data_IF_953180328716
#
_entry.id   IF_953180328716
#
_cell.length_a   1.000
_cell.length_b   1.000
_cell.length_c   1.000
_cell.angle_alpha   90.00
_cell.angle_beta   90.00
_cell.angle_gamma   90.00
#
_symmetry.space_group_name_H-M   'P 1'
#
loop_
_entity.id
_entity.type
_entity.pdbx_description
1 polymer ?
#
# COMPACT_ATOMS: atom_id res chain seq x y z
N UNK A 1 -8.02 -1.86 -10.00
CA UNK A 1 -6.54 -2.29 -11.03
C UNK A 1 -6.78 -2.95 -12.19
N UNK A 2 -6.53 -2.66 -13.17
CA UNK A 2 -6.80 -3.01 -14.81
C UNK A 2 -5.56 -4.19 -14.47
N UNK A 3 -6.19 -5.18 -15.12
CA UNK A 3 -5.29 -6.43 -15.75
C UNK A 3 -5.16 -6.46 -17.49
N UNK A 4 -3.72 -5.95 -17.39
CA UNK A 4 -3.78 -6.18 -19.06
C UNK A 4 -2.52 -7.41 -18.94
N UNK A 5 -2.10 -7.67 -20.77
CA UNK A 5 -1.55 -8.77 -21.00
C UNK A 5 -0.32 -8.68 -20.23
N UNK A 6 0.69 -7.55 -20.15
CA UNK A 6 1.75 -7.83 -19.44
C UNK A 6 1.75 -7.95 -18.33
N UNK A 7 0.72 -7.72 -17.13
CA UNK A 7 0.20 -7.97 -15.75
C UNK A 7 0.22 -9.38 -15.72
N UNK A 8 -1.11 -9.81 -16.39
CA UNK A 8 -1.03 -11.52 -16.91
C UNK A 8 0.34 -12.27 -17.27
N UNK A 9 0.68 -11.83 -17.69
CA UNK A 9 2.23 -13.07 -18.58
C UNK A 9 2.96 -12.68 -17.17
N UNK A 10 3.36 -11.85 -16.06
CA UNK A 10 4.63 -11.79 -15.15
C UNK A 10 3.47 -12.40 -13.94
N UNK A 11 2.39 -12.06 -13.73
CA UNK A 11 2.13 -13.35 -12.86
C UNK A 11 1.99 -14.81 -13.00
N UNK A 12 1.68 -15.29 -14.55
CA UNK A 12 1.87 -16.66 -14.45
C UNK A 12 3.25 -17.26 -14.88
N UNK A 13 4.24 -16.11 -15.15
CA UNK A 13 5.62 -16.36 -14.91
C UNK A 13 6.14 -16.98 -13.65
N UNK A 14 5.53 -15.82 -12.78
CA UNK A 14 6.15 -15.76 -11.08
C UNK A 14 5.18 -17.41 -10.81
N UNK A 15 4.12 -17.20 -10.99
CA UNK A 15 3.16 -18.95 -10.53
C UNK A 15 3.79 -20.08 -11.17
N UNK A 16 3.74 -19.56 -12.17
CA UNK A 16 4.14 -21.11 -12.92
C UNK A 16 2.00 -22.27 -12.78
N UNK A 17 2.75 -22.87 -12.63
CA UNK A 17 1.55 -23.86 -12.31
C UNK A 17 1.22 -24.23 -10.74
N UNK A 18 1.67 -23.71 -9.61
CA UNK A 18 1.12 -23.42 -8.44
C UNK A 18 -0.42 -23.07 -8.64
N UNK A 19 -0.92 -24.13 -7.61
CA UNK A 19 -2.22 -23.63 -7.44
C UNK A 19 -2.82 -23.77 -5.78
N UNK A 20 -1.87 -23.45 -4.86
CA UNK A 20 -1.86 -22.85 -3.77
C UNK A 20 -2.21 -21.37 -3.72
N UNK A 21 -3.49 -20.97 -3.26
CA UNK A 21 -3.32 -19.54 -3.12
C UNK A 21 -2.37 -19.26 -2.09
N UNK A 22 -2.20 -19.61 -1.15
CA UNK A 22 -1.30 -18.95 -0.09
C UNK A 22 0.46 -18.91 -0.69
N UNK A 23 0.88 -19.87 -1.42
CA UNK A 23 2.12 -19.80 -2.26
C UNK A 23 2.15 -19.42 -3.31
N UNK A 24 1.11 -18.75 -3.89
CA UNK A 24 0.92 -17.73 -5.23
C UNK A 24 1.40 -16.60 -4.79
N UNK A 25 0.46 -16.06 -3.67
CA UNK A 25 0.98 -14.79 -2.88
C UNK A 25 2.24 -14.65 -2.41
N UNK A 26 2.24 -15.58 -2.08
CA UNK A 26 4.52 -15.43 -1.56
C UNK A 26 4.88 -15.45 -2.94
N UNK A 27 4.96 -15.76 -3.43
CA UNK A 27 5.57 -15.82 -4.95
C UNK A 27 5.11 -14.69 -5.49
N UNK A 28 4.07 -13.77 -5.51
CA UNK A 28 4.12 -12.89 -6.09
C UNK A 28 4.46 -11.70 -5.31
N UNK A 29 4.35 -11.50 -4.29
CA UNK A 29 5.44 -10.82 -3.49
C UNK A 29 6.47 -10.81 -3.62
N UNK A 30 6.53 -11.83 -3.88
CA UNK A 30 9.14 -12.12 -3.95
C UNK A 30 8.76 -11.35 -5.49
N UNK A 31 7.99 -11.87 -6.59
CA UNK A 31 8.34 -11.16 -7.73
C UNK A 31 8.06 -9.91 -7.53
N UNK A 32 7.15 -9.05 -6.90
CA UNK A 32 7.14 -7.33 -6.87
C UNK A 32 8.19 -6.88 -6.06
N UNK A 33 9.08 -7.59 -4.77
CA UNK A 33 10.24 -7.26 -4.35
C UNK A 33 11.29 -7.19 -5.16
N UNK A 34 11.49 -8.04 -5.87
CA UNK A 34 12.74 -8.42 -6.82
C UNK A 34 12.31 -7.69 -8.14
N UNK A 35 11.43 -7.35 -8.74
CA UNK A 35 11.87 -6.96 -10.17
C UNK A 35 11.31 -5.20 -10.11
N UNK A 36 10.89 -4.61 -9.13
CA UNK A 36 10.44 -3.12 -8.99
C UNK A 36 12.18 -2.19 -8.03
N UNK A 37 12.33 -1.31 -8.52
CA UNK A 37 13.23 -0.87 -8.00
C UNK A 37 12.50 0.30 -7.16
N UNK A 38 13.00 0.54 -5.78
CA UNK A 38 11.86 1.80 -5.14
C UNK A 38 12.94 2.22 -4.16
N UNK A 39 12.04 3.68 -3.48
CA UNK A 39 12.75 4.75 -2.62
C UNK A 39 13.53 3.98 -1.54
N UNK A 40 12.95 2.94 -1.33
CA UNK A 40 14.09 2.34 -0.08
C UNK A 40 15.46 1.64 -0.29
N UNK A 41 15.73 1.31 -1.62
CA UNK A 41 16.89 0.92 -2.83
C UNK A 41 17.71 1.78 -2.78
N UNK A 42 17.11 2.61 -3.78
CA UNK A 42 17.18 4.22 -4.30
C UNK A 42 16.55 5.15 -4.50
N UNK A 43 17.33 6.41 -3.61
CA UNK A 43 16.46 7.86 -3.13
C UNK A 43 16.45 8.59 -4.19
N UNK A 44 17.08 8.71 -5.08
CA UNK A 44 17.38 9.07 -6.22
C UNK A 44 15.69 8.44 -7.58
N UNK A 45 15.11 7.70 -6.93
CA UNK A 45 13.72 6.73 -7.64
C UNK A 45 12.38 7.58 -6.72
N UNK A 46 12.25 8.75 -7.29
CA UNK A 46 10.49 9.31 -6.45
C UNK A 46 9.94 10.19 -8.16
N UNK A 47 9.23 9.31 -8.94
CA UNK A 47 7.59 9.92 -9.02
C UNK A 47 6.73 8.80 -8.42
N UNK A 48 5.49 9.38 -7.62
CA UNK A 48 4.42 8.79 -7.29
C UNK A 48 3.88 8.53 -8.41
N UNK A 49 3.61 7.49 -9.35
CA UNK A 49 2.85 7.52 -9.98
C UNK A 49 1.36 7.62 -9.90
N UNK A 50 0.42 8.13 -10.82
CA UNK A 50 -0.83 7.29 -10.35
C UNK A 50 -1.01 6.01 -9.76
N UNK A 51 -0.17 5.24 -9.35
CA UNK A 51 -0.53 4.68 -8.56
C UNK A 51 -0.97 3.17 -9.48
N UNK A 52 -0.60 3.36 -11.01
CA UNK A 52 -0.91 2.13 -12.00
C UNK A 52 0.23 1.36 -11.99
N UNK A 53 -0.47 -0.35 -12.50
CA UNK A 53 0.86 -0.91 -11.89
C UNK A 53 1.22 -1.34 -14.08
N UNK A 54 1.11 -0.70 -14.46
CA UNK A 54 1.48 -0.46 -15.85
C UNK A 54 2.57 0.54 -15.92
N UNK A 55 2.36 2.03 -14.86
CA UNK A 55 3.47 2.97 -14.64
C UNK A 55 4.36 2.23 -13.93
N UNK A 56 4.12 1.39 -13.26
CA UNK A 56 5.40 0.51 -12.13
C UNK A 56 6.31 -0.19 -12.95
N UNK A 57 5.51 -0.75 -14.26
CA UNK A 57 6.14 -1.53 -14.67
C UNK A 57 6.76 -1.45 -15.97
N UNK A 58 6.47 0.17 -16.43
CA UNK A 58 7.10 0.65 -17.59
C UNK A 58 8.29 1.53 -17.03
N UNK A 59 7.82 2.28 -15.48
CA UNK A 59 9.48 2.67 -15.26
C UNK A 59 10.74 2.19 -14.60
N UNK A 60 10.32 0.59 -14.17
CA UNK A 60 10.81 -0.48 -13.35
C UNK A 60 11.07 0.00 -12.22
N UNK A 61 9.99 0.42 -11.25
CA UNK A 61 10.02 0.87 -10.26
C UNK A 61 8.56 2.11 -9.83
N UNK A 62 8.63 2.55 -9.07
CA UNK A 62 7.31 3.45 -8.14
C UNK A 62 7.91 3.46 -6.43
N UNK A 63 6.55 4.24 -6.19
CA UNK A 63 6.50 4.48 -4.75
C UNK A 63 5.52 3.17 -4.23
N UNK A 64 5.08 3.51 -3.16
CA UNK A 64 4.48 2.60 -2.27
C UNK A 64 3.14 1.85 -3.19
N UNK A 65 2.43 3.07 -3.29
CA UNK A 65 1.36 2.84 -4.21
C UNK A 65 1.46 2.60 -5.54
N UNK A 66 2.74 2.05 -6.15
CA UNK A 66 2.64 1.81 -7.61
C UNK A 66 3.04 0.19 -7.40
N UNK A 67 3.74 -0.46 -6.09
CA UNK A 67 3.98 -1.54 -5.96
C UNK A 67 3.16 -2.28 -5.15
N UNK A 68 2.25 -1.90 -4.66
CA UNK A 68 1.02 -2.63 -4.04
C UNK A 68 0.05 -2.48 -5.70
N UNK A 69 -0.02 -1.55 -6.02
CA UNK A 69 -0.96 -1.75 -7.44
C UNK A 69 -0.68 -2.85 -8.36
N UNK A 70 0.83 -3.19 -8.62
CA UNK A 70 1.52 -4.21 -8.87
C UNK A 70 0.95 -5.40 -8.64
N UNK A 71 0.94 -5.37 -7.02
CA UNK A 71 0.20 -7.22 -6.77
C UNK A 71 -0.84 -6.98 -6.78
N UNK A 72 -1.61 -6.29 -6.63
CA UNK A 72 -2.51 -5.87 -6.57
C UNK A 72 -3.36 -6.94 -8.23
N UNK A 73 -2.65 -6.04 -9.00
CA UNK A 73 -3.64 -6.25 -10.47
C UNK A 73 -2.46 -8.06 -10.30
N UNK A 74 -1.26 -8.13 -10.31
CA UNK A 74 -0.97 -9.78 -10.44
C UNK A 74 -1.61 -10.89 -10.06
N UNK A 75 -2.23 -10.28 -8.13
CA UNK A 75 -3.28 -11.23 -7.35
C UNK A 75 -4.30 -11.36 -8.55
N UNK A 76 -5.27 -10.52 -8.82
CA UNK A 76 -6.48 -10.38 -9.81
C UNK A 76 -6.07 -11.25 -10.91
N UNK A 77 -5.17 -11.34 -11.54
CA UNK A 77 -5.01 -11.86 -12.86
C UNK A 77 -4.52 -13.33 -12.47
N UNK A 78 -4.49 -13.82 -10.94
CA UNK A 78 -4.67 -15.32 -10.89
C UNK A 78 -5.42 -15.64 -9.97
N UNK A 79 -6.60 -14.80 -10.12
CA UNK A 79 -8.43 -15.09 -9.60
C UNK A 79 -8.49 -14.49 -7.68
N UNK A 80 -7.17 -14.16 -7.77
CA UNK A 80 -7.31 -14.27 -5.84
C UNK A 80 -7.45 -12.59 -5.80
N UNK A 81 -8.79 -12.65 -4.83
CA UNK A 81 -9.47 -11.13 -4.26
C UNK A 81 -8.27 -10.50 -3.38
N UNK A 82 -7.73 -9.22 -3.96
CA UNK A 82 -6.84 -8.54 -3.37
C UNK A 82 -7.37 -6.79 -3.87
N UNK A 83 -7.43 -6.21 -2.09
CA UNK A 83 -7.49 -4.54 -2.23
C UNK A 83 -6.51 -3.82 -1.67
N UNK A 84 -6.38 -2.41 -2.17
CA UNK A 84 -5.78 -1.37 -1.42
C UNK A 84 -6.37 -1.12 -0.06
N UNK A 85 -5.52 -0.43 0.79
CA UNK A 85 -5.66 0.25 2.20
C UNK A 85 -4.71 1.00 2.35
N UNK A 86 -5.25 2.47 2.52
CA UNK A 86 -4.38 3.68 3.30
C UNK A 86 -4.61 3.65 4.46
N UNK A 87 -3.81 4.93 5.01
CA UNK A 87 -3.33 4.89 6.20
C UNK A 87 -1.99 5.85 6.33
N UNK A 88 -1.90 5.75 8.06
CA UNK A 88 -0.89 6.19 8.57
C UNK A 88 0.39 5.53 8.85
N UNK A 89 1.52 5.62 9.51
CA UNK A 89 2.11 4.61 10.06
C UNK A 89 2.78 5.48 11.26
N UNK A 90 2.38 5.19 12.17
CA UNK A 90 3.43 5.59 13.67
C UNK A 90 4.95 5.44 13.49
N UNK A 91 5.25 6.57 13.80
CA UNK A 91 7.26 6.81 14.07
C UNK A 91 7.16 6.54 15.57
N UNK A 92 8.08 5.51 15.91
CA UNK A 92 8.40 5.07 17.27
C UNK A 92 9.19 5.96 17.89
N UNK A 93 9.07 6.18 19.14
CA UNK A 93 9.86 7.33 19.93
C UNK A 93 9.17 8.82 19.91
N UNK A 94 8.08 8.72 19.00
CA UNK A 94 7.71 10.13 18.67
C UNK A 94 6.09 10.13 19.59
N UNK A 95 5.69 9.51 20.82
CA UNK A 95 5.05 9.43 21.84
C UNK A 95 4.35 10.75 22.38
N UNK A 96 3.61 11.21 22.40
CA UNK A 96 3.06 12.78 22.82
C UNK A 96 3.15 13.60 21.78
N UNK A 97 4.36 13.51 20.97
CA UNK A 97 4.70 14.66 19.99
C UNK A 97 3.45 14.59 18.82
N UNK A 98 3.13 15.83 18.61
CA UNK A 98 2.48 15.88 17.09
C UNK A 98 3.42 16.43 15.76
N UNK A 99 3.29 15.61 15.01
CA UNK A 99 3.98 15.81 13.79
C UNK A 99 3.30 15.09 12.40
N UNK A 100 3.82 15.30 11.44
CA UNK A 100 3.47 15.00 9.91
C UNK A 100 3.72 13.31 9.94
N UNK A 101 3.23 12.57 10.00
CA UNK A 101 3.07 10.70 9.68
C UNK A 101 3.14 10.32 8.40
N UNK A 102 3.21 11.11 7.36
CA UNK A 102 3.20 10.95 5.96
C UNK A 102 2.10 10.37 5.34
N UNK A 103 1.77 9.28 4.24
CA UNK A 103 0.96 8.85 3.89
C UNK A 103 1.59 7.08 3.96
N UNK A 104 0.73 6.23 4.21
CA UNK A 104 1.19 4.67 3.83
C UNK A 104 0.10 3.93 3.39
N UNK A 105 0.20 2.96 2.53
CA UNK A 105 -0.59 1.80 1.85
C UNK A 105 -0.01 0.69 2.41
N UNK A 106 -0.86 -0.14 2.31
CA UNK A 106 -1.23 -1.46 2.05
C UNK A 106 -2.16 -2.51 1.59
N UNK A 107 -1.43 -3.75 1.38
CA UNK A 107 -2.28 -5.01 0.97
C UNK A 107 -3.17 -5.69 1.32
N UNK A 108 -4.57 -6.35 1.15
CA UNK A 108 -5.23 -7.29 1.71
C UNK A 108 -5.34 -7.96 0.46
N UNK A 109 -5.38 -9.07 0.81
CA UNK A 109 -5.33 -10.34 0.24
C UNK A 109 -6.70 -11.63 0.68
N UNK A 110 -7.50 -12.03 -0.24
CA UNK A 110 -8.14 -13.31 0.45
C UNK A 110 -7.47 -14.75 0.29
N UNK A 111 -7.19 -15.80 1.14
CA UNK A 111 -6.80 -16.62 1.57
C UNK A 111 -7.89 -17.97 1.92
N UNK A 112 -8.55 -18.26 0.99
CA UNK A 112 -9.43 -19.67 1.47
C UNK A 112 -9.20 -19.92 2.99
N UNK A 113 -10.04 -20.17 4.02
CA UNK A 113 -9.47 -21.07 5.06
C UNK A 113 -8.61 -19.99 6.01
N UNK A 114 -8.16 -18.97 5.77
CA UNK A 114 -7.26 -17.70 6.69
C UNK A 114 -8.16 -16.54 6.28
N UNK A 115 -8.96 -16.21 5.43
CA UNK A 115 -9.42 -14.68 5.12
C UNK A 115 -9.00 -14.04 4.82
N UNK A 116 -8.94 -12.62 5.13
CA UNK A 116 -7.73 -10.85 4.86
C UNK A 116 -6.72 -11.38 5.54
N UNK A 117 -5.64 -11.14 4.92
CA UNK A 117 -4.43 -11.14 5.24
C UNK A 117 -3.67 -9.91 4.51
N UNK A 118 -2.87 -9.45 4.91
CA UNK A 118 -2.50 -8.03 4.69
C UNK A 118 -0.68 -8.09 4.73
N UNK A 119 -0.45 -7.16 3.90
CA UNK A 119 1.10 -7.09 3.47
C UNK A 119 1.59 -5.84 2.82
N UNK A 120 2.59 -5.40 3.37
CA UNK A 120 3.40 -3.97 2.79
C UNK A 120 4.36 -4.50 2.37
N UNK A 121 4.68 -4.54 1.13
CA UNK A 121 5.97 -5.11 0.22
C UNK A 121 6.43 -4.34 -0.20
N UNK A 122 6.53 -2.85 0.56
CA UNK A 122 7.50 -1.47 0.92
C UNK A 122 8.33 -2.11 2.35
N UNK A 123 7.38 -2.47 3.22
CA UNK A 123 7.87 -2.12 4.47
C UNK A 123 8.95 -3.92 4.57
N UNK A 124 8.66 -4.31 3.55
CA UNK A 124 8.89 -5.74 3.36
C UNK A 124 10.71 -5.83 2.72
N UNK A 125 11.28 -4.72 2.20
CA UNK A 125 12.50 -4.16 1.71
C UNK A 125 13.74 -3.86 2.72
N UNK A 126 13.23 -3.43 3.85
CA UNK A 126 14.14 -4.11 4.92
C UNK A 126 15.11 -5.24 4.65
N UNK A 127 16.12 -5.10 4.66
CA UNK A 127 16.80 -6.36 4.33
C UNK A 127 17.35 -7.22 5.32
N UNK A 128 16.31 -7.45 6.67
CA UNK A 128 16.38 -8.02 7.64
C UNK A 128 14.90 -8.76 7.76
N UNK A 129 13.81 -8.36 7.11
CA UNK A 129 12.85 -9.55 7.13
C UNK A 129 12.73 -10.57 6.81
N UNK A 130 12.06 -11.76 7.20
CA UNK A 130 11.89 -13.06 6.89
C UNK A 130 10.75 -12.90 6.10
N UNK A 131 10.39 -14.47 5.40
CA UNK A 131 8.82 -14.32 4.67
C UNK A 131 7.58 -14.04 5.89
N UNK A 132 7.81 -14.51 6.72
CA UNK A 132 6.32 -14.27 7.87
C UNK A 132 6.51 -12.27 8.13
N UNK A 133 7.26 -11.24 7.96
CA UNK A 133 7.37 -10.44 7.87
C UNK A 133 6.61 -9.78 6.73
N UNK A 134 7.19 -10.26 5.17
CA UNK A 134 5.77 -9.96 4.51
C UNK A 134 4.35 -9.61 5.13
N UNK A 135 3.98 -10.80 5.96
CA UNK A 135 2.06 -10.85 5.63
C UNK A 135 1.89 -10.54 7.16
N UNK A 136 2.86 -9.65 7.76
CA UNK A 136 2.74 -9.05 9.21
C UNK A 136 2.75 -7.60 8.73
N UNK A 137 1.37 -7.61 9.70
CA UNK A 137 1.59 -5.37 9.52
C UNK A 137 1.73 -5.33 11.35
N UNK A 138 2.64 -4.20 11.66
CA UNK A 138 2.88 -3.69 12.88
C UNK A 138 1.66 -2.95 13.34
N UNK A 139 1.38 -3.42 14.89
CA UNK A 139 0.59 -2.17 15.55
C UNK A 139 0.11 -1.04 15.49
N UNK A 140 1.44 -0.48 14.72
CA UNK A 140 1.56 1.12 14.41
C UNK A 140 0.66 1.59 13.43
N UNK A 141 0.05 0.92 12.66
CA UNK A 141 -0.52 1.72 11.80
C UNK A 141 -2.25 2.29 12.13
N UNK A 142 -2.33 2.68 11.54
CA UNK A 142 -3.57 3.73 11.38
C UNK A 142 -4.59 3.49 10.08
N UNK A 143 -5.25 2.49 10.45
CA UNK A 143 -6.26 2.42 8.90
C UNK A 143 -7.49 3.72 8.84
N UNK A 144 -7.40 4.50 7.59
CA UNK A 144 -8.25 5.23 7.22
C UNK A 144 -9.27 4.57 6.00
N UNK A 145 -8.81 4.31 5.19
CA UNK A 145 -9.42 3.40 4.20
C UNK A 145 -9.13 2.74 3.14
N UNK A 146 -10.22 1.87 2.17
CA UNK A 146 -10.09 0.99 1.63
C UNK A 146 -10.15 1.28 -0.09
N UNK A 147 -9.85 1.59 -0.64
CA UNK A 147 -9.96 1.17 -2.84
C UNK A 147 -9.20 3.00 -2.86
N UNK A 148 -9.53 2.88 -4.62
CA UNK A 148 -9.03 4.04 -4.94
C UNK A 148 -10.05 4.65 -6.24
N UNK A 149 -9.88 5.52 -6.67
CA UNK A 149 -10.89 6.47 -7.64
C UNK A 149 -12.51 6.24 -7.14
N UNK A 150 -12.15 7.10 -6.04
CA UNK A 150 -13.81 7.30 -5.30
C UNK A 150 -14.28 8.73 -6.39
N UNK A 151 -15.69 8.18 -6.15
CA UNK A 151 -16.63 9.31 -6.96
C UNK A 151 -17.02 10.09 -5.49
N UNK A 152 -16.69 11.64 -5.25
CA UNK A 152 -17.67 11.71 -4.54
C UNK A 152 -18.93 12.32 -4.12
N UNK A 153 -19.18 12.66 -3.19
CA UNK A 153 -20.91 12.74 -2.86
C UNK A 153 -20.53 14.38 -1.90
N UNK A 154 -20.57 15.68 -2.42
CA UNK A 154 -21.24 16.12 -3.90
C UNK A 154 -19.92 15.68 -4.54
N UNK A 155 -20.35 15.67 -6.07
CA UNK A 155 -19.61 15.52 -7.07
C UNK A 155 -18.33 16.58 -7.15
N UNK A 156 -17.35 16.28 -7.42
CA UNK A 156 -16.06 17.24 -7.23
C UNK A 156 -15.94 17.68 -9.03
N UNK A 157 -15.35 18.85 -8.79
CA UNK A 157 -14.99 19.27 -10.10
C UNK A 157 -13.98 18.41 -10.93
N UNK A 158 -13.23 17.47 -10.51
CA UNK A 158 -11.69 16.67 -10.87
C UNK A 158 -12.21 15.47 -11.25
N UNK A 159 -13.87 14.59 -11.07
CA UNK A 159 -13.87 13.69 -11.41
C UNK A 159 -13.69 12.73 -10.26
N UNK A 160 -13.40 11.38 -11.07
CA UNK A 160 -13.46 10.30 -10.19
C UNK A 160 -11.30 10.92 -9.08
N UNK A 161 -11.38 10.75 -8.37
CA UNK A 161 -10.87 11.33 -6.67
C UNK A 161 -9.89 9.48 -6.48
N UNK A 162 -8.44 9.35 -6.58
CA UNK A 162 -7.77 8.45 -6.43
C UNK A 162 -6.83 7.77 -5.31
N UNK A 163 -6.33 8.82 -4.95
CA UNK A 163 -6.33 8.76 -3.32
C UNK A 163 -6.62 9.91 -2.28
N UNK A 164 -6.30 9.58 -1.63
CA UNK A 164 -6.85 11.19 0.04
C UNK A 164 -5.93 11.01 0.67
N UNK A 165 -4.28 11.28 0.70
CA UNK A 165 -3.33 11.23 1.54
C UNK A 165 -3.19 12.11 2.76
N UNK A 166 -3.93 13.21 2.65
CA UNK A 166 -4.42 14.17 3.56
C UNK A 166 -6.27 14.50 3.87
N UNK A 167 -6.88 14.19 2.51
CA UNK A 167 -8.33 14.43 2.55
C UNK A 167 -8.22 15.03 0.83
N UNK A 168 -9.45 15.55 0.58
CA UNK A 168 -9.35 15.63 -1.33
C UNK A 168 -9.83 17.57 -0.72
N UNK A 169 -9.72 18.20 -1.15
CA UNK A 169 -9.81 20.16 -1.01
C UNK A 169 -9.87 20.18 -2.70
N UNK A 170 -10.69 21.39 -2.87
CA UNK A 170 -10.68 22.11 -3.78
C UNK A 170 -10.96 23.53 -3.37
N UNK A 171 -10.34 24.26 -4.01
CA UNK A 171 -10.52 25.57 -4.32
C UNK A 171 -10.86 26.45 -5.64
N UNK A 172 -11.69 27.18 -5.91
CA UNK A 172 -12.33 27.80 -7.12
C UNK A 172 -12.72 26.31 -7.99
N UNK A 173 -12.70 25.32 -7.96
CA UNK A 173 -12.87 24.08 -8.87
C UNK A 173 -11.72 23.71 -8.91
N UNK A 174 -10.72 24.00 -8.75
CA UNK A 174 -9.21 23.60 -8.71
C UNK A 174 -8.70 22.68 -7.43
N UNK A 175 -8.00 21.44 -7.87
CA UNK A 175 -7.40 20.62 -6.77
C UNK A 175 -6.66 21.09 -6.43
N UNK A 176 -6.46 20.80 -4.68
CA UNK A 176 -5.06 21.26 -4.16
C UNK A 176 -4.34 20.14 -3.83
N UNK A 177 -2.78 20.36 -3.78
CA UNK A 177 -1.61 19.28 -3.98
C UNK A 177 -1.59 19.54 -2.15
N UNK A 178 -2.20 17.56 -2.00
CA UNK A 178 -1.83 17.29 -0.68
C UNK A 178 0.12 16.76 -0.47
N UNK A 179 0.63 16.69 -1.57
CA UNK A 179 2.00 17.23 -1.50
C UNK A 179 3.05 18.03 -1.54
N UNK A 180 3.93 18.16 -1.29
CA UNK A 180 5.17 19.45 -2.25
C UNK A 180 4.96 18.86 -3.70
N UNK A 181 5.30 20.14 -4.10
CA UNK A 181 5.67 20.03 -5.81
C UNK A 181 7.01 19.95 -5.93
N UNK A 182 7.45 19.22 -6.90
CA UNK A 182 8.85 18.74 -7.59
C UNK A 182 9.27 19.72 -7.34
N UNK A 183 9.18 20.96 -7.62
CA UNK A 183 9.67 22.26 -7.44
C UNK A 183 9.77 22.97 -6.37
N UNK A 184 9.51 22.06 -5.15
CA UNK A 184 9.72 22.77 -3.56
C UNK A 184 8.70 23.46 -3.27
N UNK A 185 7.42 23.60 -4.13
CA UNK A 185 6.59 24.10 -3.57
C UNK A 185 5.57 23.49 -2.67
N UNK A 186 5.67 24.26 -1.34
CA UNK A 186 4.83 23.31 -0.25
C UNK A 186 3.49 22.74 -0.12
N UNK A 187 3.15 21.26 0.13
CA UNK A 187 1.60 21.08 -0.19
C UNK A 187 0.73 22.28 0.83
N UNK A 188 -0.11 22.45 0.30
CA UNK A 188 -1.31 23.53 0.66
C UNK A 188 -2.28 22.88 1.65
N UNK A 189 -2.38 21.40 1.88
CA UNK A 189 -2.93 21.03 2.69
C UNK A 189 -1.86 20.03 3.64
N UNK A 190 -1.83 20.69 5.08
CA UNK A 190 -1.42 19.79 6.46
C UNK A 190 -2.07 18.22 6.54
N UNK A 191 -1.04 18.03 7.30
CA UNK A 191 -1.73 16.77 8.22
C UNK A 191 -0.42 16.99 9.73
N UNK A 192 -1.16 16.67 10.98
CA UNK A 192 -0.41 16.50 11.64
C UNK A 192 -1.24 15.01 12.77
N UNK A 193 -0.50 14.21 13.44
CA UNK A 193 -0.74 13.39 14.61
C UNK A 193 -0.04 13.53 15.67
N UNK A 194 -0.80 13.34 16.92
CA UNK A 194 -0.25 12.99 17.71
C UNK A 194 -0.96 11.58 18.68
N UNK A 195 -0.27 11.07 19.24
CA UNK A 195 -0.66 9.06 19.79
C UNK A 195 0.08 9.65 21.25
N UNK A 196 -0.53 7.88 21.66
CA UNK A 196 0.10 7.85 23.00
C UNK A 196 -0.31 5.84 22.89
N UNK A 197 0.97 5.34 23.79
CA UNK A 197 0.67 3.94 23.57
C UNK A 197 -0.16 3.73 25.18
N UNK A 198 -1.23 3.23 24.98
CA UNK A 198 -1.89 2.37 25.95
C UNK A 198 -1.62 1.62 26.71
N UNK A 199 -0.67 0.99 27.30
CA UNK A 199 -0.43 -0.64 27.78
C UNK A 199 -1.50 -1.22 28.14
N UNK A 200 -2.11 -2.45 27.42
CA UNK A 200 -2.96 -3.41 27.53
C UNK A 200 -2.70 -4.17 28.86
N UNK A 201 -3.24 -4.47 29.89
CA UNK A 201 -3.04 -5.49 30.89
C UNK A 201 -3.68 -6.30 30.83
N UNK A 202 -4.30 -6.41 29.57
CA UNK A 202 -5.20 -7.99 29.45
C UNK A 202 -4.04 -9.01 28.99
N UNK A 203 -4.12 -10.02 29.44
CA UNK A 203 -3.35 -11.58 29.27
C UNK A 203 -4.28 -11.90 28.14
N UNK A 204 -3.86 -11.24 26.93
CA UNK A 204 -4.11 -11.88 25.66
C UNK A 204 -4.11 -13.60 25.50
N UNK A 205 -5.02 -14.04 25.55
CA UNK A 205 -5.24 -15.48 24.89
C UNK A 205 -4.90 -15.29 23.49
N UNK A 206 -3.66 -16.05 23.58
CA UNK A 206 -2.86 -16.35 22.29
C UNK A 206 -3.98 -17.15 21.53
N UNK A 207 -4.87 -17.33 20.23
CA UNK A 207 -5.75 -17.83 19.91
C UNK A 207 -5.05 -19.34 19.23
N UNK A 208 -5.43 -20.49 19.51
CA UNK A 208 -4.79 -21.51 19.15
C UNK A 208 -5.33 -21.29 17.50
N UNK A 209 -3.52 -21.51 16.97
CA UNK A 209 -4.10 -21.69 15.32
C UNK A 209 -4.78 -23.19 15.18
N UNK A 210 -5.57 -23.74 14.60
CA UNK A 210 -6.15 -24.61 14.45
C UNK A 210 -5.27 -25.40 13.79
N UNK A 211 -5.47 -26.89 14.29
CA UNK A 211 -4.35 -28.32 13.93
C UNK A 211 -4.58 -29.03 12.46
#
# INVERSE_FOLDING_TARGET
MAVDARVQSLADAACGTETDVARQVMMLIDAVANNADHYSINSDVPTCGRGAASDCLAHGGGCCTDLHSLFIAMARARGIPARMQYGYRLLDGREGESYNPGYRCWVEFFVPGSGWLATDIVAADNAKLSAHDWVTLSSTRIWLWSGRSFTLEPANASGPVDTMIAGWVEVDGEPIDPLPAADGTPSRVGRTLKYEVIKNTRTERTPALPQ
#
